data_IF_152764427201
#
_entry.id   IF_152764427201
#
_cell.length_a   1.000
_cell.length_b   1.000
_cell.length_c   1.000
_cell.angle_alpha   90.00
_cell.angle_beta   90.00
_cell.angle_gamma   90.00
#
_symmetry.space_group_name_H-M   'P 1'
#
loop_
_entity.id
_entity.type
_entity.pdbx_description
1 polymer ?
#
# COMPACT_ATOMS: atom_id res chain seq x y z
N UNK A 1 4.66 -6.48 16.26
CA UNK A 1 4.60 -5.26 14.96
C UNK A 1 5.34 -4.18 15.95
N UNK A 2 6.69 -3.58 15.01
CA UNK A 2 7.32 -2.38 15.89
C UNK A 2 7.20 -1.41 14.73
N UNK A 3 6.54 -0.51 15.18
CA UNK A 3 6.69 0.91 14.13
C UNK A 3 7.20 2.28 14.89
N UNK A 4 8.01 2.81 14.07
CA UNK A 4 8.78 4.13 14.36
C UNK A 4 7.66 5.34 14.33
N UNK A 5 6.90 5.52 13.45
CA UNK A 5 5.59 6.47 13.02
C UNK A 5 4.68 6.16 14.43
N UNK A 6 3.76 7.70 14.60
CA UNK A 6 2.52 7.79 15.38
C UNK A 6 1.50 6.49 15.24
N UNK A 7 1.60 6.26 13.68
CA UNK A 7 0.75 4.98 13.40
C UNK A 7 1.71 4.65 12.24
N UNK A 8 1.03 3.59 11.72
CA UNK A 8 1.06 2.34 10.60
C UNK A 8 0.78 3.50 8.91
N UNK A 9 1.52 3.69 8.66
CA UNK A 9 1.42 4.58 7.25
C UNK A 9 1.89 5.98 7.50
N UNK A 10 1.97 6.63 8.83
CA UNK A 10 2.79 8.09 9.47
C UNK A 10 3.92 8.26 8.62
N UNK A 11 4.54 7.63 8.36
CA UNK A 11 5.97 7.51 7.26
C UNK A 11 5.90 6.67 6.27
N UNK A 12 5.43 6.48 5.96
CA UNK A 12 5.23 5.52 4.48
C UNK A 12 4.76 6.63 3.39
N UNK A 13 6.04 6.66 2.09
CA UNK A 13 5.78 7.52 1.50
C UNK A 13 5.63 6.74 -0.14
N UNK A 14 4.62 6.46 -0.96
CA UNK A 14 4.28 5.97 -1.66
C UNK A 14 3.88 7.28 -3.46
N UNK A 15 3.65 6.15 -4.50
CA UNK A 15 3.10 6.49 -5.51
C UNK A 15 1.93 6.42 -5.75
N UNK A 16 1.45 6.34 -4.73
CA UNK A 16 -0.21 5.66 -3.95
C UNK A 16 -1.18 4.66 -4.72
N UNK A 17 -0.55 4.04 -5.69
CA UNK A 17 -1.56 2.65 -6.58
C UNK A 17 -1.21 1.01 -5.80
N UNK A 18 -1.69 0.62 -5.45
CA UNK A 18 -1.58 -0.77 -5.07
C UNK A 18 -2.36 -1.65 -5.77
N UNK A 19 -1.76 -2.75 -6.03
CA UNK A 19 -2.19 -4.12 -6.66
C UNK A 19 -3.25 -5.14 -5.71
N UNK A 20 -4.16 -5.14 -6.31
CA UNK A 20 -5.02 -6.02 -5.37
C UNK A 20 -4.46 -7.87 -5.33
N UNK A 21 -3.91 -8.40 -6.10
CA UNK A 21 -3.87 -9.99 -6.07
C UNK A 21 -3.20 -10.54 -5.26
N UNK A 22 -1.79 -9.64 -4.04
CA UNK A 22 -1.36 -10.10 -3.10
C UNK A 22 -2.47 -9.45 -1.74
N UNK A 23 -3.04 -8.27 -1.66
CA UNK A 23 -3.73 -8.23 -1.03
C UNK A 23 -5.18 -9.08 -0.49
N UNK A 24 -5.90 -9.71 -1.74
CA UNK A 24 -7.29 -10.79 -1.87
C UNK A 24 -6.67 -11.98 -1.12
N UNK A 25 -5.17 -12.62 -1.15
CA UNK A 25 -4.98 -13.42 -0.44
C UNK A 25 -4.70 -13.43 0.87
N UNK A 26 -4.65 -11.87 1.48
CA UNK A 26 -4.71 -11.87 2.95
C UNK A 26 -5.83 -11.17 3.99
N UNK A 27 -6.91 -10.68 2.97
CA UNK A 27 -8.11 -9.42 3.24
C UNK A 27 -8.92 -10.85 1.99
N UNK A 28 -9.54 -11.18 1.35
CA UNK A 28 -10.32 -11.96 0.51
C UNK A 28 -11.31 -10.92 0.82
N UNK A 29 -11.85 -10.17 1.37
CA UNK A 29 -13.34 -8.94 1.73
C UNK A 29 -12.51 -7.66 1.24
N UNK A 30 -11.80 -7.65 1.04
CA UNK A 30 -10.62 -6.11 1.37
C UNK A 30 -11.78 -4.96 0.51
N UNK A 31 -12.67 -5.35 -0.21
CA UNK A 31 -12.99 -4.05 -1.46
C UNK A 31 -13.80 -3.33 -0.53
N UNK A 32 -14.83 -4.19 0.55
CA UNK A 32 -15.89 -3.50 1.38
C UNK A 32 -15.34 -2.72 2.08
N UNK A 33 -13.84 -3.26 2.85
CA UNK A 33 -13.46 -2.27 3.97
C UNK A 33 -12.09 -1.90 3.87
N UNK A 34 -11.57 -1.86 3.08
CA UNK A 34 -10.51 -1.20 3.19
C UNK A 34 -10.78 0.17 2.76
N UNK A 35 -10.09 1.27 2.98
CA UNK A 35 -9.95 2.64 2.89
C UNK A 35 -9.37 2.68 1.12
N UNK A 36 -10.11 2.50 -0.01
CA UNK A 36 -9.59 2.95 -1.00
C UNK A 36 -10.22 4.04 -1.74
N UNK A 37 -9.48 4.59 -2.42
CA UNK A 37 -9.79 6.04 -2.93
C UNK A 37 -10.56 5.56 -4.45
N UNK A 38 -9.47 5.51 -5.19
CA UNK A 38 -10.03 5.50 -6.71
C UNK A 38 -9.43 4.15 -7.29
N UNK A 39 -10.31 3.07 -8.01
CA UNK A 39 -10.32 2.09 -9.39
C UNK A 39 -9.36 3.04 -10.73
N UNK A 40 -8.27 2.35 -10.46
CA UNK A 40 -7.37 2.78 -11.83
C UNK A 40 -7.83 2.22 -12.98
N UNK A 41 -8.15 2.73 -13.55
CA UNK A 41 -8.65 2.27 -15.05
C UNK A 41 -7.99 2.82 -16.28
N UNK A 42 -7.34 3.81 -16.11
CA UNK A 42 -5.84 4.33 -17.14
C UNK A 42 -4.78 4.72 -16.38
N UNK A 43 -3.87 4.56 -17.77
CA UNK A 43 -2.35 4.59 -17.63
C UNK A 43 -1.59 5.54 -18.49
N UNK A 44 -0.82 6.12 -17.80
CA UNK A 44 -0.43 7.06 -18.91
C UNK A 44 1.47 7.12 -18.65
N UNK A 45 1.62 6.65 -19.66
CA UNK A 45 3.33 7.24 -19.56
C UNK A 45 3.51 8.46 -20.38
N UNK A 46 4.43 9.43 -20.00
CA UNK A 46 5.05 10.80 -20.74
C UNK A 46 6.31 10.18 -20.76
N UNK A 47 6.74 11.07 -21.83
CA UNK A 47 8.15 11.47 -22.11
C UNK A 47 7.99 12.69 -22.53
N UNK A 48 8.44 13.71 -21.69
CA UNK A 48 8.79 15.37 -21.95
C UNK A 48 10.49 15.32 -22.56
N UNK A 49 10.46 16.77 -23.24
CA UNK A 49 11.61 17.45 -23.74
C UNK A 49 10.80 18.59 -23.55
N UNK A 50 11.67 19.34 -23.00
CA UNK A 50 11.29 20.92 -22.88
C UNK A 50 9.49 21.32 -22.87
N UNK A 51 9.20 21.76 -23.81
CA UNK A 51 7.63 22.42 -23.97
C UNK A 51 6.92 21.36 -25.17
N UNK A 52 7.67 19.65 -25.39
CA UNK A 52 7.07 18.93 -26.66
C UNK A 52 7.23 17.91 -24.94
N UNK A 53 5.89 16.93 -25.57
CA UNK A 53 5.55 15.47 -24.76
C UNK A 53 5.24 14.64 -25.49
N UNK A 54 5.29 13.41 -25.46
CA UNK A 54 4.89 11.91 -26.03
C UNK A 54 3.95 11.12 -25.00
N UNK A 55 2.96 10.78 -24.92
CA UNK A 55 2.66 9.69 -24.20
C UNK A 55 1.53 8.99 -24.77
N UNK A 56 2.17 7.92 -24.51
CA UNK A 56 1.18 6.14 -24.20
C UNK A 56 -0.08 6.23 -23.13
N UNK A 57 -0.85 6.27 -23.51
CA UNK A 57 -2.27 5.83 -23.08
C UNK A 57 -2.49 4.37 -23.03
N UNK A 58 -2.64 3.58 -22.11
CA UNK A 58 -3.49 2.79 -21.87
C UNK A 58 -4.66 2.73 -20.96
N UNK A 59 -5.99 2.43 -21.64
CA UNK A 59 -7.18 2.16 -21.32
C UNK A 59 -8.13 0.80 -21.11
N UNK A 60 -8.44 0.61 -19.96
CA UNK A 60 -9.46 -0.72 -19.99
C UNK A 60 -10.19 -0.44 -18.97
N UNK A 61 -11.44 -1.61 -19.60
CA UNK A 61 -12.52 -2.03 -18.67
C UNK A 61 -11.91 -3.13 -18.15
N UNK A 62 -12.44 -3.43 -16.81
CA UNK A 62 -11.75 -4.85 -16.25
C UNK A 62 -12.11 -6.02 -16.51
N UNK A 63 -10.85 -6.95 -17.33
CA UNK A 63 -11.47 -8.01 -17.95
C UNK A 63 -11.43 -9.33 -17.41
N UNK A 64 -10.73 -9.36 -15.81
CA UNK A 64 -10.90 -10.58 -15.07
C UNK A 64 -10.80 -9.81 -13.42
N UNK A 65 -11.19 -10.55 -12.71
CA UNK A 65 -11.42 -10.67 -11.01
C UNK A 65 -9.60 -10.43 -10.92
N UNK A 66 -9.17 -9.73 -9.72
CA UNK A 66 -7.56 -9.91 -9.07
C UNK A 66 -6.86 -8.94 -9.99
N UNK A 67 -7.31 -8.78 -11.27
CA UNK A 67 -5.83 -7.68 -12.20
C UNK A 67 -5.75 -6.24 -11.83
N UNK A 68 -7.10 -5.53 -10.78
CA UNK A 68 -7.62 -4.43 -10.71
C UNK A 68 -6.30 -3.56 -9.84
N UNK A 69 -6.41 -2.65 -9.67
CA UNK A 69 -5.35 -1.69 -8.39
C UNK A 69 -5.99 -0.34 -8.10
N UNK A 70 -5.79 0.11 -7.04
CA UNK A 70 -6.42 1.21 -6.41
C UNK A 70 -5.40 2.05 -6.10
N UNK A 71 -5.87 3.77 -6.17
CA UNK A 71 -4.80 4.84 -5.22
C UNK A 71 -5.16 4.63 -3.88
N UNK A 72 -4.62 4.98 -3.09
CA UNK A 72 -4.34 4.99 -1.57
C UNK A 72 -4.31 6.17 -0.98
N UNK A 73 -4.77 6.22 0.06
CA UNK A 73 -3.76 7.05 1.30
C UNK A 73 -3.22 6.38 2.15
N UNK A 74 -1.58 6.50 2.32
CA UNK A 74 -0.70 5.50 3.31
C UNK A 74 -1.57 5.63 4.42
N UNK A 75 -1.51 6.78 5.13
CA UNK A 75 -1.83 6.86 6.19
C UNK A 75 -3.27 6.49 6.74
N UNK A 76 -4.31 6.59 5.60
CA UNK A 76 -5.46 5.74 5.78
C UNK A 76 -5.23 4.39 5.99
N UNK A 77 -4.61 3.55 4.78
CA UNK A 77 -4.37 2.87 4.31
C UNK A 77 -3.67 1.30 5.49
N UNK A 78 -2.38 2.02 5.60
CA UNK A 78 -1.50 1.37 6.35
C UNK A 78 -2.24 1.06 7.88
N UNK A 79 -2.63 2.40 8.32
CA UNK A 79 -3.72 1.83 9.68
C UNK A 79 -4.60 1.12 9.55
N UNK A 80 -5.60 1.00 8.30
CA UNK A 80 -6.50 -0.10 8.28
C UNK A 80 -6.22 -1.21 8.47
N UNK A 81 -4.93 -1.61 7.32
CA UNK A 81 -4.02 -2.83 6.85
C UNK A 81 -3.56 -3.71 8.50
N UNK A 82 -3.19 -2.61 9.71
CA UNK A 82 -2.27 -2.69 10.92
C UNK A 82 -3.76 -3.40 12.00
N UNK A 83 -4.69 -2.35 11.93
CA UNK A 83 -5.95 -3.11 12.27
C UNK A 83 -6.37 -4.13 12.09
N UNK A 84 -6.20 -4.58 10.74
CA UNK A 84 -6.87 -6.38 10.68
C UNK A 84 -5.46 -7.21 10.75
N UNK A 85 -4.09 -6.66 10.65
CA UNK A 85 -2.99 -7.86 11.81
C UNK A 85 -3.38 -7.84 13.43
N UNK A 86 -3.71 -6.63 13.67
CA UNK A 86 -4.13 -7.06 15.28
C UNK A 86 -5.52 -7.47 15.67
N UNK A 87 -6.90 -7.67 14.49
CA UNK A 87 -7.47 -8.65 14.96
C UNK A 87 -7.24 -10.03 14.49
N UNK A 88 -6.29 -10.29 14.17
CA UNK A 88 -5.63 -11.78 13.61
C UNK A 88 -4.88 -11.66 14.86
N UNK A 89 -4.58 -11.30 16.29
CA UNK A 89 -4.13 -11.33 17.39
C UNK A 89 -2.67 -11.31 17.34
N UNK A 90 -2.02 -10.07 15.75
CA UNK A 90 -0.63 -9.50 16.00
C UNK A 90 -0.99 -8.17 17.61
N UNK A 91 0.46 -8.15 17.89
CA UNK A 91 0.08 -6.78 18.78
C UNK A 91 0.90 -5.41 18.01
N UNK A 92 0.73 -4.25 17.74
CA UNK A 92 1.04 -3.28 16.98
C UNK A 92 1.48 -2.26 18.45
N UNK A 93 3.22 -1.96 18.13
CA UNK A 93 3.82 -0.90 19.07
C UNK A 93 3.93 0.21 18.32
N UNK A 94 3.30 1.17 18.10
CA UNK A 94 3.95 2.61 17.68
C UNK A 94 5.04 3.37 18.15
N UNK A 95 5.16 4.50 17.72
CA UNK A 95 6.00 5.10 18.19
C UNK A 95 7.41 4.62 18.84
N UNK A 96 8.02 3.50 18.13
CA UNK A 96 9.22 2.86 18.93
C UNK A 96 10.13 2.48 17.66
N UNK A 97 11.02 2.92 17.25
CA UNK A 97 12.45 3.01 16.54
C UNK A 97 13.19 1.86 17.15
N UNK A 98 13.29 0.60 16.16
CA UNK A 98 14.24 -0.37 16.78
C UNK A 98 15.65 -0.09 16.09
N UNK A 99 16.39 0.07 17.02
CA UNK A 99 17.80 0.70 17.03
C UNK A 99 18.91 -0.65 16.67
N UNK A 100 18.52 -1.46 17.61
CA UNK A 100 19.47 -3.03 17.00
C UNK A 100 19.14 -4.28 17.07
N UNK A 101 19.59 -5.15 16.84
CA UNK A 101 18.69 -6.63 17.08
C UNK A 101 19.93 -6.64 18.16
N UNK A 102 19.11 -8.26 18.99
CA UNK A 102 19.55 -8.66 19.87
C UNK A 102 20.01 -9.63 19.39
N UNK A 103 21.38 -10.87 19.27
CA UNK A 103 21.73 -12.07 18.78
C UNK A 103 22.37 -12.77 19.71
N UNK A 104 21.75 -14.12 19.89
CA UNK A 104 23.24 -14.99 20.49
C UNK A 104 24.14 -15.16 20.16
N UNK A 105 25.36 -15.68 20.85
CA UNK A 105 26.66 -15.61 20.54
C UNK A 105 27.60 -14.70 20.13
N UNK A 106 28.55 -14.90 20.64
CA UNK A 106 29.76 -13.15 20.32
C UNK A 106 29.93 -12.81 18.81
N UNK A 107 29.56 -11.25 18.62
CA UNK A 107 29.69 -10.68 17.41
C UNK A 107 31.10 -9.97 17.22
#
# INVERSE_FOLDING_TARGET
>A
LIERGTAPGAKNMMGGRIYTHSLERLVPDFRDRAPLERKVTKERISIGAGNEMTTIEYSYEDGQPNEESYVVLRAKFDKWLAEEAEKKGALLVSNVQVTDLITEGEG
#
